data_IF_638172203889
#
_entry.id   IF_638172203889
#
_cell.length_a   1.000
_cell.length_b   1.000
_cell.length_c   1.000
_cell.angle_alpha   90.00
_cell.angle_beta   90.00
_cell.angle_gamma   90.00
#
_symmetry.space_group_name_H-M   'P 1'
#
loop_
_entity.id
_entity.type
_entity.pdbx_description
1 polymer ?
#
# COMPACT_ATOMS: atom_id res chain seq x y z
N UNK A 1 -11.24 17.64 11.40
CA UNK A 1 -9.63 16.23 11.58
C UNK A 1 -9.12 16.28 10.04
N UNK A 2 -8.23 16.21 10.16
CA UNK A 2 -7.26 16.22 8.72
C UNK A 2 -6.37 14.94 9.11
N UNK A 3 -6.74 14.15 7.88
CA UNK A 3 -5.73 13.37 8.00
C UNK A 3 -4.85 12.91 6.13
N UNK A 4 -4.50 11.70 6.36
CA UNK A 4 -3.86 11.47 5.00
C UNK A 4 -4.35 10.75 4.04
N UNK A 5 -4.97 10.38 2.91
CA UNK A 5 -5.35 9.30 2.33
C UNK A 5 -4.59 8.85 1.01
N UNK A 6 -4.15 8.11 0.71
CA UNK A 6 -3.72 7.53 -0.56
C UNK A 6 -4.54 6.22 -1.10
N UNK A 7 -4.39 6.65 -2.01
CA UNK A 7 -5.45 5.55 -2.97
C UNK A 7 -4.89 5.34 -4.50
N UNK A 8 -5.20 4.24 -4.98
CA UNK A 8 -4.95 4.02 -6.46
C UNK A 8 -4.40 2.39 -6.94
N UNK A 9 -3.80 2.09 -7.53
CA UNK A 9 -3.45 0.57 -7.87
C UNK A 9 -1.72 0.28 -7.98
N UNK A 10 -1.70 -0.77 -7.73
CA UNK A 10 -0.35 -1.60 -7.77
C UNK A 10 -0.47 -2.56 -8.95
N UNK A 11 -0.25 -2.30 -10.06
CA UNK A 11 -0.15 -2.72 -11.03
C UNK A 11 1.17 -3.92 -11.73
N UNK A 12 0.53 -4.68 -11.59
CA UNK A 12 1.61 -6.48 -12.00
C UNK A 12 1.90 -6.34 -13.96
N UNK A 13 3.37 -6.65 -13.89
CA UNK A 13 3.44 -6.52 -15.51
C UNK A 13 3.10 -8.12 -15.71
N UNK A 14 2.90 -9.00 -14.94
CA UNK A 14 3.03 -10.61 -15.41
C UNK A 14 2.18 -11.17 -14.06
N UNK A 15 1.89 -12.43 -14.45
CA UNK A 15 1.59 -13.66 -13.39
C UNK A 15 2.56 -13.72 -12.26
N UNK A 16 3.59 -13.47 -12.67
CA UNK A 16 4.82 -14.09 -11.53
C UNK A 16 4.65 -12.43 -10.48
N UNK A 17 4.64 -11.71 -10.70
CA UNK A 17 4.59 -10.21 -9.91
C UNK A 17 3.30 -10.54 -8.96
N UNK A 18 2.65 -10.86 -9.67
CA UNK A 18 0.88 -10.87 -8.88
C UNK A 18 0.98 -12.13 -7.91
N UNK A 19 1.72 -12.99 -8.28
CA UNK A 19 2.32 -13.93 -7.05
C UNK A 19 2.90 -13.43 -5.75
N UNK A 20 3.72 -12.86 -6.18
CA UNK A 20 4.76 -11.68 -5.12
C UNK A 20 4.06 -11.20 -4.37
N UNK A 21 3.03 -10.19 -5.09
CA UNK A 21 1.91 -10.02 -4.30
C UNK A 21 1.49 -10.28 -2.98
N UNK A 22 0.50 -11.82 -3.74
CA UNK A 22 -0.18 -12.61 -3.28
C UNK A 22 0.29 -13.36 -1.79
N UNK A 23 2.03 -13.52 -2.35
CA UNK A 23 2.67 -14.05 -1.20
C UNK A 23 3.23 -12.95 0.16
N UNK A 24 3.43 -11.70 -0.15
CA UNK A 24 4.00 -11.26 0.60
C UNK A 24 2.83 -10.13 1.66
N UNK A 25 2.02 -9.68 0.76
CA UNK A 25 0.70 -8.80 1.17
C UNK A 25 0.33 -9.17 2.58
N UNK A 26 -0.01 -10.32 2.79
CA UNK A 26 -1.06 -10.42 3.75
C UNK A 26 -0.04 -10.19 5.58
N UNK A 27 1.28 -10.55 5.58
CA UNK A 27 2.08 -10.44 6.53
C UNK A 27 2.00 -8.45 6.61
N UNK A 28 2.70 -7.72 5.33
CA UNK A 28 2.53 -6.14 5.18
C UNK A 28 1.07 -5.66 5.59
N UNK A 29 -0.29 -6.28 5.25
CA UNK A 29 -1.25 -5.70 5.69
C UNK A 29 -1.52 -5.60 6.89
N UNK A 30 -0.73 -6.86 7.75
CA UNK A 30 -1.18 -7.51 9.24
C UNK A 30 0.27 -6.32 9.78
N UNK A 31 1.23 -5.96 9.57
CA UNK A 31 1.84 -5.20 10.26
C UNK A 31 1.11 -3.48 10.00
N UNK A 32 1.03 -3.30 9.11
CA UNK A 32 1.18 -1.70 8.44
C UNK A 32 -0.39 -1.48 9.48
N UNK A 33 -1.19 -2.41 9.45
CA UNK A 33 -2.09 -1.81 10.59
C UNK A 33 -1.89 -1.80 12.13
N UNK A 34 -0.90 -2.56 12.33
CA UNK A 34 -0.11 -1.96 13.85
C UNK A 34 0.72 -1.06 13.92
N UNK A 35 0.94 -0.27 12.69
CA UNK A 35 1.67 0.99 12.83
C UNK A 35 1.12 1.65 13.81
N UNK A 36 1.55 2.77 14.52
CA UNK A 36 0.87 3.92 15.22
C UNK A 36 0.37 4.97 14.36
N UNK A 37 -0.76 5.01 13.74
CA UNK A 37 -1.15 6.48 13.40
C UNK A 37 -1.78 5.96 11.65
N UNK A 38 -2.02 4.63 11.46
CA UNK A 38 -2.55 3.89 10.53
C UNK A 38 -3.97 3.54 10.81
N UNK A 39 -4.77 4.35 10.20
CA UNK A 39 -6.18 4.50 10.57
C UNK A 39 -7.08 3.56 9.88
N UNK A 40 -6.64 3.57 8.45
CA UNK A 40 -6.96 2.29 7.65
C UNK A 40 -6.09 1.93 6.45
N UNK A 41 -5.84 0.41 6.06
CA UNK A 41 -5.06 0.01 5.42
C UNK A 41 -5.90 -1.35 4.21
N UNK A 42 -5.93 -1.07 3.54
CA UNK A 42 -6.41 -2.01 2.11
C UNK A 42 -6.19 -2.31 1.04
N UNK A 43 -6.02 -3.47 0.84
CA UNK A 43 -4.95 -3.69 -0.69
C UNK A 43 -6.35 -5.37 -1.30
N UNK A 44 -7.10 -4.71 -2.21
CA UNK A 44 -7.44 -5.45 -2.85
C UNK A 44 -7.43 -5.89 -4.14
N UNK A 45 -7.50 -7.40 -4.48
CA UNK A 45 -7.10 -7.31 -5.92
C UNK A 45 -8.58 -7.04 -6.43
N UNK A 46 -8.44 -6.66 -8.30
CA UNK A 46 -9.60 -6.27 -8.84
C UNK A 46 -10.51 -7.55 -9.77
N UNK A 47 -10.83 -7.50 -10.46
CA UNK A 47 -11.63 -8.62 -11.37
C UNK A 47 -10.16 -8.58 -12.52
N UNK A 48 -9.27 -7.69 -12.91
CA UNK A 48 -8.09 -7.83 -13.78
C UNK A 48 -6.76 -8.61 -12.64
N UNK A 49 -6.34 -9.79 -12.59
CA UNK A 49 -5.69 -10.44 -11.27
C UNK A 49 -3.99 -9.52 -11.41
N UNK A 50 -3.87 -8.97 -12.41
CA UNK A 50 -2.80 -7.91 -12.18
C UNK A 50 -2.78 -6.67 -11.38
N UNK A 51 -3.72 -6.36 -11.03
CA UNK A 51 -4.29 -4.78 -10.64
C UNK A 51 -5.01 -4.71 -9.81
N UNK A 52 -4.42 -4.61 -7.84
CA UNK A 52 -4.52 -4.36 -7.12
C UNK A 52 -5.46 -2.95 -6.59
N UNK A 53 -6.19 -2.51 -6.22
CA UNK A 53 -6.67 -1.41 -5.65
C UNK A 53 -6.16 -1.41 -3.84
N UNK A 54 -5.83 -0.26 -3.73
CA UNK A 54 -4.66 0.64 -2.74
C UNK A 54 -5.72 1.51 -2.46
N UNK A 55 -6.23 1.23 -0.66
CA UNK A 55 -6.61 2.52 -0.12
C UNK A 55 -6.20 2.48 0.85
N UNK A 56 -5.14 3.57 1.79
CA UNK A 56 -4.23 3.76 2.71
C UNK A 56 -5.30 5.03 3.36
N UNK A 57 -4.81 5.11 4.59
CA UNK A 57 -5.51 6.12 5.55
C UNK A 57 -4.18 6.49 6.88
N UNK A 58 -4.17 7.84 7.06
CA UNK A 58 -2.98 7.65 8.38
C UNK A 58 -3.44 9.20 9.08
N UNK A 59 -2.64 9.02 10.12
CA UNK A 59 -3.51 10.02 11.02
C UNK A 59 -2.88 11.64 9.77
N UNK A 60 -1.49 11.74 9.66
CA UNK A 60 -0.89 12.72 9.18
C UNK A 60 0.01 12.57 8.16
N UNK A 61 0.86 13.44 7.16
CA UNK A 61 1.94 13.22 6.03
C UNK A 61 2.99 12.18 6.81
N UNK A 62 3.32 13.08 8.22
CA UNK A 62 5.12 11.84 8.99
C UNK A 62 4.70 10.76 8.59
N UNK A 63 3.26 10.48 9.24
CA UNK A 63 2.83 8.82 9.74
C UNK A 63 2.96 8.06 8.19
N UNK A 64 2.31 8.67 7.17
CA UNK A 64 2.74 8.45 5.96
C UNK A 64 3.77 7.96 5.56
N UNK A 65 4.67 8.61 5.49
CA UNK A 65 6.15 8.93 5.11
C UNK A 65 7.00 8.15 5.83
N UNK A 66 7.10 7.74 7.22
CA UNK A 66 7.47 6.66 8.02
C UNK A 66 6.85 5.49 7.81
N UNK A 67 5.55 5.35 6.88
CA UNK A 67 4.88 3.75 6.77
C UNK A 67 6.07 3.81 5.29
N UNK A 68 6.34 4.67 4.45
CA UNK A 68 6.68 4.05 3.31
C UNK A 68 7.73 4.11 3.25
N UNK A 69 8.75 4.58 3.79
CA UNK A 69 10.34 4.32 4.43
C UNK A 69 10.45 2.80 5.18
N UNK A 70 9.77 2.51 6.00
CA UNK A 70 9.63 1.16 6.29
C UNK A 70 9.30 0.26 5.53
N UNK A 71 8.39 0.40 4.49
CA UNK A 71 7.55 -0.63 3.60
C UNK A 71 8.92 -1.09 2.68
N UNK A 72 9.66 0.49 2.23
CA UNK A 72 10.94 0.11 1.35
C UNK A 72 11.91 -0.33 1.90
N UNK A 73 11.87 -0.37 3.15
CA UNK A 73 13.21 -1.06 3.78
C UNK A 73 12.87 -2.68 3.84
N UNK A 74 11.72 -3.35 3.91
CA UNK A 74 10.88 -4.73 4.19
C UNK A 74 11.46 -5.43 3.04
N UNK A 75 11.31 -7.09 3.54
CA UNK A 75 11.60 -7.71 2.26
C UNK A 75 10.70 -7.77 1.21
N UNK A 76 9.10 -7.34 1.89
CA UNK A 76 8.35 -7.20 0.90
C UNK A 76 8.40 -6.45 -0.23
N UNK A 77 9.24 -4.84 0.65
CA UNK A 77 9.29 -3.65 -0.23
C UNK A 77 10.29 -4.30 -1.51
N UNK A 78 11.56 -4.79 -0.87
CA UNK A 78 12.16 -5.31 -1.64
C UNK A 78 11.90 -6.08 -3.07
N UNK A 79 11.11 -6.49 -2.62
CA UNK A 79 10.73 -8.12 -3.67
C UNK A 79 9.96 -7.63 -4.86
N UNK A 80 9.02 -6.61 -4.26
CA UNK A 80 8.27 -5.79 -4.69
C UNK A 80 8.44 -4.29 -5.85
N UNK A 81 9.43 -3.98 -5.35
CA UNK A 81 10.16 -2.59 -5.58
C UNK A 81 9.51 -2.64 -7.33
N UNK A 82 10.18 -3.66 -8.23
CA UNK A 82 9.73 -3.44 -9.58
C UNK A 82 8.18 -3.31 -10.08
N UNK A 83 7.49 -3.61 -9.02
CA UNK A 83 5.82 -3.72 -9.59
C UNK A 83 5.51 -2.22 -9.50
N UNK A 84 4.62 -1.52 -10.45
CA UNK A 84 4.29 0.07 -10.49
C UNK A 84 3.26 0.21 -9.49
N UNK A 85 3.39 0.82 -9.08
CA UNK A 85 2.55 1.82 -8.06
C UNK A 85 2.25 3.14 -8.90
N UNK A 86 0.31 3.25 -8.87
CA UNK A 86 0.15 4.72 -9.53
C UNK A 86 -0.88 4.95 -8.30
N UNK A 87 -0.59 5.73 -7.85
CA UNK A 87 -1.05 6.30 -6.46
C UNK A 87 -1.17 7.76 -6.24
N UNK A 88 -2.19 8.38 -5.95
CA UNK A 88 -2.57 9.90 -5.67
C UNK A 88 -3.10 9.99 -4.04
N UNK A 89 -2.26 10.88 -3.85
CA UNK A 89 -2.09 11.43 -2.17
C UNK A 89 -3.77 12.56 -2.26
N UNK A 90 -4.83 12.07 -1.34
CA UNK A 90 -6.07 12.87 -1.78
C UNK A 90 -6.14 12.96 -0.16
N UNK A 91 -5.90 14.21 0.58
CA UNK A 91 -5.84 15.13 1.72
C UNK A 91 -7.97 15.36 1.78
N UNK A 92 -8.03 14.58 2.74
CA UNK A 92 -9.37 15.22 3.26
C UNK A 92 -10.20 16.50 3.00
N UNK A 93 -11.65 16.52 2.68
CA UNK A 93 -12.12 17.82 2.44
C UNK A 93 -12.58 18.00 3.78
N UNK A 94 -12.37 19.56 3.78
CA UNK A 94 -12.92 20.37 5.36
C UNK A 94 -14.38 20.71 5.21
#
# INVERSE_FOLDING_TARGET
MSGIRLTGELVCNNLDEARLVTEYLPAHIRLTRLEPGCLAFNVTQTTDPLIWQVEEHFENEMVLKTHQERGASSEQGKMTAGIERRYAIVEPSR
#
